data_IF_309367330022
#
_entry.id   IF_309367330022
#
_cell.length_a   1.000
_cell.length_b   1.000
_cell.length_c   1.000
_cell.angle_alpha   90.00
_cell.angle_beta   90.00
_cell.angle_gamma   90.00
#
_symmetry.space_group_name_H-M   'P 1'
#
loop_
_entity.id
_entity.type
_entity.pdbx_description
1 polymer ?
#
# COMPACT_ATOMS: atom_id res chain seq x y z
N UNK A 1 -38.05 33.30 41.75
CA UNK A 1 -37.26 33.01 40.99
C UNK A 1 -35.74 32.33 40.31
N UNK A 2 -35.92 30.95 40.17
CA UNK A 2 -34.83 29.89 40.34
C UNK A 2 -34.22 30.01 38.81
N UNK A 3 -32.82 30.32 38.19
CA UNK A 3 -32.79 30.19 36.79
C UNK A 3 -32.07 28.71 37.47
N UNK A 4 -32.87 28.15 36.41
CA UNK A 4 -32.28 27.04 36.11
C UNK A 4 -31.13 27.44 35.24
N UNK A 5 -30.06 27.02 35.60
CA UNK A 5 -28.78 26.67 35.10
C UNK A 5 -28.96 25.22 33.59
N UNK A 6 -29.44 25.83 32.72
CA UNK A 6 -28.85 24.91 31.52
C UNK A 6 -27.65 24.26 31.19
N UNK A 7 -27.50 23.52 31.62
CA UNK A 7 -25.81 22.31 31.21
C UNK A 7 -26.29 21.75 29.58
N UNK A 8 -25.35 22.39 29.17
CA UNK A 8 -25.25 22.06 27.83
C UNK A 8 -25.43 20.70 27.23
N UNK A 9 -25.83 20.27 26.54
CA UNK A 9 -25.82 18.68 26.61
C UNK A 9 -24.52 18.24 25.99
N UNK A 10 -24.36 16.90 27.18
CA UNK A 10 -23.16 16.10 26.94
C UNK A 10 -23.09 15.42 25.72
N UNK A 11 -22.74 15.81 25.20
CA UNK A 11 -22.35 14.87 23.87
C UNK A 11 -22.02 13.76 24.41
N UNK A 12 -22.20 12.46 24.90
CA UNK A 12 -21.64 11.26 25.10
C UNK A 12 -21.11 10.77 24.05
N UNK A 13 -20.40 10.05 24.50
CA UNK A 13 -19.61 9.02 23.11
C UNK A 13 -20.48 8.10 22.93
N UNK A 14 -20.38 8.18 21.58
CA UNK A 14 -21.98 7.32 20.93
C UNK A 14 -21.74 6.34 21.68
N UNK A 15 -22.99 6.07 22.42
CA UNK A 15 -22.97 4.65 22.69
C UNK A 15 -23.66 4.15 21.79
N UNK A 16 -22.51 2.96 21.44
CA UNK A 16 -22.57 2.16 20.64
C UNK A 16 -23.23 1.27 21.30
N UNK A 17 -24.74 0.47 20.63
CA UNK A 17 -24.59 -0.69 21.06
C UNK A 17 -23.68 -1.78 21.61
N UNK A 18 -23.84 -2.41 22.32
CA UNK A 18 -23.24 -3.48 23.08
C UNK A 18 -22.39 -4.60 21.90
N UNK A 19 -23.71 -4.69 21.01
CA UNK A 19 -23.46 -5.81 19.53
C UNK A 19 -22.70 -5.25 18.58
N UNK A 20 -22.64 -3.39 18.35
CA UNK A 20 -21.80 -2.70 17.42
C UNK A 20 -20.37 -3.10 17.97
N UNK A 21 -20.01 -3.23 19.16
CA UNK A 21 -18.80 -2.94 19.85
C UNK A 21 -18.16 -4.15 19.99
N UNK A 22 -19.01 -4.91 19.80
CA UNK A 22 -18.27 -6.56 19.37
C UNK A 22 -18.16 -6.95 18.00
N UNK A 23 -18.69 -6.61 17.32
CA UNK A 23 -18.30 -6.67 15.80
C UNK A 23 -17.53 -6.37 15.52
N UNK A 24 -17.29 -4.70 15.37
CA UNK A 24 -16.19 -3.56 15.77
C UNK A 24 -14.64 -4.28 15.80
N UNK A 25 -14.86 -4.82 16.99
CA UNK A 25 -13.60 -5.74 17.68
C UNK A 25 -13.47 -6.87 16.94
N UNK A 26 -14.22 -8.10 16.56
CA UNK A 26 -13.87 -8.84 15.67
C UNK A 26 -13.84 -8.28 14.32
N UNK A 27 -13.78 -7.67 13.98
CA UNK A 27 -13.11 -7.02 12.09
C UNK A 27 -12.05 -6.87 12.44
N UNK A 28 -11.66 -5.45 13.26
CA UNK A 28 -10.43 -5.33 13.79
C UNK A 28 -9.68 -6.30 13.97
N UNK A 29 -9.88 -7.24 14.63
CA UNK A 29 -9.18 -8.63 14.65
C UNK A 29 -8.59 -9.57 13.36
N UNK A 30 -9.57 -9.64 12.69
CA UNK A 30 -9.55 -9.70 11.24
C UNK A 30 -8.60 -9.09 10.42
N UNK A 31 -8.40 -7.16 10.02
CA UNK A 31 -8.21 -6.28 9.59
C UNK A 31 -6.81 -6.56 10.23
N UNK A 32 -6.10 -6.82 11.34
CA UNK A 32 -4.87 -6.80 12.41
C UNK A 32 -4.32 -8.62 11.51
N UNK A 33 -4.96 -9.13 11.85
CA UNK A 33 -4.72 -11.05 11.23
C UNK A 33 -4.45 -10.48 9.57
N UNK A 34 -5.24 -10.06 8.92
CA UNK A 34 -4.82 -10.22 7.60
C UNK A 34 -3.70 -8.92 7.01
N UNK A 35 -3.37 -7.77 7.89
CA UNK A 35 -2.29 -7.31 7.78
C UNK A 35 -0.98 -7.99 8.04
N UNK A 36 -1.07 -8.64 8.89
CA UNK A 36 0.01 -9.37 9.50
C UNK A 36 0.45 -10.66 8.51
N UNK A 37 -0.69 -11.60 8.25
CA UNK A 37 0.14 -12.28 7.28
C UNK A 37 0.31 -11.51 5.62
N UNK A 38 -0.62 -11.10 5.55
CA UNK A 38 -0.03 -10.41 4.33
C UNK A 38 0.73 -9.50 4.36
N UNK A 39 1.60 -9.00 5.08
CA UNK A 39 2.98 -8.38 5.42
C UNK A 39 4.23 -9.43 5.57
N UNK A 40 4.15 -10.12 6.47
CA UNK A 40 5.55 -11.11 7.21
C UNK A 40 4.95 -12.58 6.45
N UNK A 41 3.62 -13.56 5.72
CA UNK A 41 3.98 -14.39 4.88
C UNK A 41 2.77 -14.22 4.01
N UNK A 42 2.70 -13.56 3.36
CA UNK A 42 2.01 -13.46 2.04
C UNK A 42 1.28 -14.59 1.21
N UNK A 43 2.17 -15.48 1.07
CA UNK A 43 2.13 -16.81 0.14
C UNK A 43 1.80 -18.11 1.22
N UNK A 44 1.82 -17.72 2.72
CA UNK A 44 1.30 -18.97 3.01
C UNK A 44 -0.13 -19.28 2.73
N UNK A 45 0.04 -20.79 2.10
CA UNK A 45 -1.52 -21.11 1.58
C UNK A 45 -1.06 -22.40 0.50
N UNK A 46 -1.77 -22.71 -0.26
CA UNK A 46 -2.46 -23.67 -1.64
C UNK A 46 -1.92 -23.12 -2.43
N UNK A 47 -1.98 -23.67 -3.60
CA UNK A 47 -3.28 -23.47 -5.27
C UNK A 47 -4.09 -24.40 -5.51
N UNK A 48 -4.76 -23.54 -5.78
CA UNK A 48 -6.60 -24.36 -6.23
C UNK A 48 -6.42 -23.65 -8.03
N UNK A 49 -5.53 -25.11 -8.66
CA UNK A 49 -5.67 -24.64 -10.07
C UNK A 49 -4.62 -23.00 -10.31
N UNK A 50 -4.89 -22.50 -11.22
CA UNK A 50 -3.94 -21.35 -11.32
C UNK A 50 -3.95 -19.97 -9.90
N UNK A 51 -5.43 -20.13 -9.58
CA UNK A 51 -5.07 -19.18 -8.04
C UNK A 51 -4.60 -19.08 -6.84
N UNK A 52 -3.83 -18.48 -6.12
CA UNK A 52 -2.72 -18.43 -5.13
C UNK A 52 -4.21 -18.44 -4.01
N UNK A 53 -4.75 -19.58 -3.47
CA UNK A 53 -5.22 -19.56 -2.07
C UNK A 53 -4.39 -19.05 -0.86
N UNK A 54 -4.41 -17.89 -0.72
CA UNK A 54 -3.11 -17.86 0.51
C UNK A 54 -4.05 -17.47 1.78
N UNK A 55 -3.84 -17.63 3.18
CA UNK A 55 -4.29 -17.17 4.08
C UNK A 55 -4.24 -15.79 4.25
N UNK A 56 -3.65 -14.78 3.82
CA UNK A 56 -4.30 -13.55 3.68
C UNK A 56 -4.96 -13.21 2.77
N UNK A 57 -5.66 -14.03 1.59
CA UNK A 57 -6.27 -13.81 0.74
C UNK A 57 -7.74 -14.42 1.37
N UNK A 58 -7.55 -14.84 2.28
CA UNK A 58 -8.71 -15.98 3.15
C UNK A 58 -9.32 -14.61 4.41
N UNK A 59 -8.31 -14.36 5.22
CA UNK A 59 -8.50 -13.28 6.29
C UNK A 59 -9.26 -12.33 5.74
N UNK A 60 -8.21 -11.74 4.56
CA UNK A 60 -9.30 -10.63 3.72
C UNK A 60 -10.79 -10.96 3.78
N UNK A 61 -11.21 -11.92 2.98
CA UNK A 61 -12.72 -12.09 2.99
C UNK A 61 -13.06 -12.24 4.28
N UNK A 62 -12.72 -13.08 5.17
CA UNK A 62 -13.81 -12.59 6.33
C UNK A 62 -13.89 -11.67 7.28
N UNK A 63 -12.70 -10.88 6.90
CA UNK A 63 -12.62 -8.98 7.18
C UNK A 63 -13.96 -8.42 6.34
N UNK A 64 -13.97 -8.86 5.64
CA UNK A 64 -15.17 -7.72 4.35
C UNK A 64 -16.40 -8.63 5.05
N UNK A 65 -16.77 -10.04 5.13
CA UNK A 65 -17.93 -10.66 6.00
C UNK A 65 -17.85 -10.09 7.13
N UNK A 66 -17.64 -10.02 7.88
CA UNK A 66 -17.54 -9.61 9.41
C UNK A 66 -17.85 -7.91 9.23
N UNK A 67 -17.23 -7.56 8.51
CA UNK A 67 -17.28 -6.17 7.96
C UNK A 67 -18.50 -5.55 7.57
N UNK A 68 -19.26 -6.68 6.37
CA UNK A 68 -20.63 -6.36 5.63
C UNK A 68 -21.67 -6.53 6.98
N UNK A 69 -21.33 -7.62 7.86
CA UNK A 69 -22.65 -7.85 9.01
C UNK A 69 -22.41 -6.75 10.24
N UNK A 70 -21.20 -5.80 10.30
CA UNK A 70 -20.90 -4.41 11.09
C UNK A 70 -21.70 -3.32 10.73
N UNK A 71 -21.75 -3.45 9.17
CA UNK A 71 -22.39 -2.67 8.07
C UNK A 71 -24.10 -2.31 8.53
N UNK A 72 -24.54 -3.89 8.05
CA UNK A 72 -25.70 -4.39 8.61
C UNK A 72 -26.70 -3.82 9.72
N UNK A 73 -25.68 -4.21 10.93
CA UNK A 73 -25.67 -3.97 12.20
C UNK A 73 -25.93 -1.96 12.44
N UNK A 74 -26.29 -1.38 11.71
CA UNK A 74 -26.10 -0.01 11.28
C UNK A 74 -24.79 0.93 12.06
N UNK A 75 -24.10 0.09 11.55
CA UNK A 75 -22.33 1.30 11.66
C UNK A 75 -22.46 1.95 10.35
N UNK A 76 -21.90 3.36 10.83
CA UNK A 76 -22.19 4.37 9.41
C UNK A 76 -20.69 4.05 8.70
N UNK A 77 -20.77 4.12 7.68
CA UNK A 77 -19.11 4.85 6.78
C UNK A 77 -19.26 6.11 6.49
N UNK A 78 -17.87 6.88 7.01
CA UNK A 78 -17.59 8.27 6.94
C UNK A 78 -17.10 8.63 5.81
N UNK A 79 -17.85 9.28 5.07
CA UNK A 79 -17.50 9.62 3.50
C UNK A 79 -16.61 11.06 3.60
N UNK A 80 -15.14 10.50 2.83
CA UNK A 80 -14.59 12.02 2.86
C UNK A 80 -14.80 11.95 1.06
N UNK A 81 -14.16 12.85 0.21
CA UNK A 81 -14.04 13.15 -1.18
C UNK A 81 -12.90 11.94 -1.77
N UNK A 82 -12.22 11.45 -1.10
CA UNK A 82 -11.64 10.19 -1.38
C UNK A 82 -12.18 9.27 -1.41
N UNK A 83 -12.92 8.38 0.14
CA UNK A 83 -13.84 7.46 0.12
C UNK A 83 -14.67 7.25 -1.39
N UNK A 84 -15.50 8.30 -1.17
CA UNK A 84 -16.56 8.47 -2.12
C UNK A 84 -15.66 8.14 -3.71
N UNK A 85 -14.38 8.62 -4.10
CA UNK A 85 -13.60 7.93 -5.32
C UNK A 85 -13.55 6.83 -5.42
N UNK A 86 -13.33 5.92 -4.14
CA UNK A 86 -12.41 4.69 -3.87
C UNK A 86 -14.18 3.78 -4.35
N UNK A 87 -15.31 4.26 -3.99
CA UNK A 87 -16.25 3.82 -4.11
C UNK A 87 -16.65 3.69 -5.59
N UNK A 88 -16.54 4.77 -5.86
CA UNK A 88 -16.98 4.87 -7.34
C UNK A 88 -16.25 4.02 -8.25
N UNK A 89 -14.81 4.04 -8.44
CA UNK A 89 -14.10 2.89 -8.94
C UNK A 89 -14.41 1.65 -8.71
N UNK A 90 -15.17 1.09 -7.16
CA UNK A 90 -15.43 -0.36 -6.72
C UNK A 90 -16.75 -0.67 -7.66
N UNK A 91 -17.57 0.29 -7.75
CA UNK A 91 -18.72 0.28 -8.22
C UNK A 91 -18.76 0.15 -9.89
N UNK A 92 -17.50 1.05 -9.91
CA UNK A 92 -17.47 0.79 -11.79
C UNK A 92 -17.30 -0.68 -11.78
N UNK A 93 -15.80 -0.76 -11.43
CA UNK A 93 -15.21 -1.83 -11.77
C UNK A 93 -16.40 -3.50 -11.26
N UNK A 94 -17.01 -3.30 -10.36
CA UNK A 94 -17.65 -4.55 -9.61
C UNK A 94 -18.37 -4.24 -10.61
N UNK A 95 -19.37 -3.09 -11.81
CA UNK A 95 -20.27 -3.41 -12.81
C UNK A 95 -19.64 -3.77 -14.11
N UNK A 96 -18.49 -3.27 -14.03
CA UNK A 96 -17.14 -3.84 -15.21
C UNK A 96 -17.24 -6.21 -15.16
N UNK A 97 -16.69 -5.73 -14.23
CA UNK A 97 -16.44 -7.81 -13.96
C UNK A 97 -17.70 -7.96 -13.84
N UNK A 98 -18.63 -7.65 -14.02
CA UNK A 98 -20.11 -8.48 -13.74
C UNK A 98 -20.64 -8.77 -15.39
N UNK A 99 -20.43 -7.55 -15.99
CA UNK A 99 -20.68 -7.65 -17.13
C UNK A 99 -19.49 -8.98 -18.04
N UNK A 100 -18.08 -8.60 -17.68
CA UNK A 100 -17.30 -9.60 -18.14
C UNK A 100 -17.63 -10.87 -17.90
N UNK A 101 -18.21 -11.24 -16.54
CA UNK A 101 -18.48 -13.06 -15.74
C UNK A 101 -20.06 -13.06 -16.71
N UNK A 102 -20.73 -12.56 -17.55
CA UNK A 102 -22.11 -12.27 -17.98
C UNK A 102 -21.63 -13.02 -19.33
N UNK A 103 -20.37 -12.58 -20.00
CA UNK A 103 -19.57 -12.68 -21.50
C UNK A 103 -19.08 -13.71 -20.92
N UNK A 104 -18.52 -14.37 -20.47
CA UNK A 104 -18.07 -15.65 -20.04
C UNK A 104 -16.48 -15.85 -19.51
N UNK A 105 -15.91 -14.47 -19.36
CA UNK A 105 -14.53 -13.86 -19.15
C UNK A 105 -14.48 -12.63 -18.07
N UNK A 106 -13.95 -13.64 -16.61
CA UNK A 106 -13.42 -12.74 -15.49
C UNK A 106 -12.41 -13.45 -15.42
N UNK A 107 -11.41 -11.80 -15.22
CA UNK A 107 -10.18 -11.94 -14.30
C UNK A 107 -10.21 -11.88 -12.86
N UNK A 108 -10.03 -12.75 -12.07
CA UNK A 108 -9.91 -12.84 -10.07
C UNK A 108 -9.21 -11.94 -9.37
N UNK A 109 -7.89 -11.73 -10.69
CA UNK A 109 -7.00 -10.57 -10.18
C UNK A 109 -7.37 -8.75 -10.27
N UNK A 110 -8.25 -8.63 -11.33
CA UNK A 110 -8.52 -7.46 -11.18
C UNK A 110 -10.16 -7.71 -10.44
N UNK A 111 -10.63 -8.14 -10.12
CA UNK A 111 -11.83 -8.34 -9.03
C UNK A 111 -11.20 -7.95 -8.06
N UNK A 112 -10.38 -8.48 -7.36
CA UNK A 112 -9.12 -8.98 -6.35
C UNK A 112 -8.82 -7.44 -5.57
N UNK A 113 -8.48 -7.06 -7.15
CA UNK A 113 -7.54 -5.34 -6.99
C UNK A 113 -8.02 -4.30 -6.90
N UNK A 114 -9.46 -4.47 -8.03
CA UNK A 114 -10.12 -3.31 -7.72
C UNK A 114 -11.88 -2.72 -7.50
N UNK A 115 -11.88 -4.25 -7.01
CA UNK A 115 -13.42 -4.39 -6.42
C UNK A 115 -13.09 -4.72 -4.70
N UNK A 116 -12.43 -5.75 -4.63
CA UNK A 116 -11.95 -6.11 -3.57
C UNK A 116 -11.52 -5.10 -2.47
N UNK A 117 -10.28 -4.54 -3.26
CA UNK A 117 -9.22 -4.06 -2.75
C UNK A 117 -10.05 -2.28 -1.80
N UNK A 118 -10.61 -1.57 -2.80
CA UNK A 118 -11.77 -0.68 -2.32
C UNK A 118 -12.73 -0.93 -1.14
N UNK A 119 -13.28 -2.39 -1.12
CA UNK A 119 -13.90 -2.61 -0.32
C UNK A 119 -12.79 -2.45 1.00
N UNK A 120 -12.09 -3.69 1.03
CA UNK A 120 -10.73 -3.47 2.38
C UNK A 120 -10.71 -1.92 2.81
N UNK A 121 -9.99 -0.91 1.39
CA UNK A 121 -10.32 0.19 2.08
C UNK A 121 -11.19 1.08 2.88
N UNK A 122 -12.53 0.79 2.42
CA UNK A 122 -13.27 1.38 3.00
C UNK A 122 -13.84 0.79 4.75
N UNK A 123 -13.49 -0.82 4.75
CA UNK A 123 -13.31 -1.35 5.97
C UNK A 123 -13.00 -0.71 7.13
N UNK A 124 -11.14 -1.07 6.76
CA UNK A 124 -9.48 -0.15 7.16
C UNK A 124 -10.41 0.76 7.77
N UNK A 125 -11.02 1.65 7.08
CA UNK A 125 -10.78 3.64 7.27
C UNK A 125 -11.73 3.91 7.90
N UNK A 126 -13.23 3.00 8.22
CA UNK A 126 -14.01 2.75 8.93
C UNK A 126 -14.30 2.08 10.68
N UNK A 127 -12.90 0.82 10.22
CA UNK A 127 -13.05 0.17 11.40
C UNK A 127 -11.89 0.54 12.08
N UNK A 128 -10.46 0.99 11.86
CA UNK A 128 -9.86 1.56 13.65
C UNK A 128 -9.84 3.00 13.67
N UNK A 129 -10.75 2.97 14.58
CA UNK A 129 -10.80 4.64 15.29
C UNK A 129 -10.49 4.79 16.08
N UNK A 130 -9.14 4.23 16.62
CA UNK A 130 -9.11 4.72 18.00
C UNK A 130 -7.49 4.57 18.06
N UNK A 131 -6.80 5.49 18.57
CA UNK A 131 -5.38 5.44 18.64
C UNK A 131 -4.41 4.47 19.19
N UNK A 132 -5.18 2.96 19.64
CA UNK A 132 -5.08 1.80 20.46
C UNK A 132 -4.94 0.90 18.68
N UNK A 133 -6.44 1.03 18.23
CA UNK A 133 -5.72 0.44 16.75
C UNK A 133 -5.00 0.55 15.86
N UNK A 134 -4.58 1.79 15.46
CA UNK A 134 -3.73 3.15 14.94
C UNK A 134 -2.42 2.55 14.72
N UNK A 135 -2.11 2.83 16.29
CA UNK A 135 -0.94 1.66 17.26
C UNK A 135 -0.66 0.51 16.94
N UNK A 136 -1.72 -0.31 16.90
CA UNK A 136 -1.44 -1.83 16.70
C UNK A 136 -1.03 -2.02 15.43
N UNK A 137 -1.72 -1.50 14.23
CA UNK A 137 -1.72 -1.74 12.79
C UNK A 137 -0.16 -1.56 12.64
N UNK A 138 0.02 -0.23 12.94
CA UNK A 138 1.78 -0.05 12.86
C UNK A 138 2.85 -0.39 13.24
N UNK A 139 2.63 -0.98 14.56
CA UNK A 139 3.40 -2.22 15.34
C UNK A 139 3.40 -3.36 14.11
N UNK A 140 2.17 -3.80 13.71
CA UNK A 140 2.47 -4.91 12.76
C UNK A 140 3.11 -4.47 11.38
N UNK A 141 2.87 -3.65 11.28
CA UNK A 141 3.93 -2.99 9.89
C UNK A 141 5.29 -2.95 10.39
N UNK A 142 5.93 -2.82 11.78
CA UNK A 142 6.93 -2.48 11.75
C UNK A 142 7.47 -3.91 12.36
N UNK A 143 6.79 -4.56 13.02
CA UNK A 143 7.49 -5.77 13.29
C UNK A 143 7.69 -6.63 11.79
N UNK A 144 6.37 -6.89 10.78
CA UNK A 144 6.27 -7.52 9.90
C UNK A 144 7.54 -7.31 8.84
N UNK A 145 7.97 -5.37 8.85
CA UNK A 145 9.03 -5.69 7.88
C UNK A 145 10.36 -5.63 8.59
N UNK A 146 10.67 -5.36 9.84
CA UNK A 146 11.83 -6.31 10.54
C UNK A 146 12.05 -8.05 10.34
N UNK A 147 10.65 -8.50 10.10
CA UNK A 147 10.57 -10.10 9.73
C UNK A 147 11.50 -9.82 8.02
N UNK A 148 10.80 -9.78 7.62
CA UNK A 148 10.88 -9.82 6.07
C UNK A 148 12.13 -9.53 5.59
N UNK A 149 12.87 -8.12 6.47
CA UNK A 149 14.04 -7.96 6.21
C UNK A 149 15.49 -9.50 6.91
N UNK A 150 14.68 -9.41 7.51
CA UNK A 150 15.62 -10.18 8.51
C UNK A 150 15.60 -12.03 7.80
N UNK A 151 14.31 -12.65 7.53
CA UNK A 151 14.01 -13.52 6.67
C UNK A 151 14.44 -13.42 5.39
N UNK A 152 14.80 -12.71 4.65
CA UNK A 152 15.33 -12.01 3.44
C UNK A 152 16.63 -12.33 3.95
N UNK A 153 17.15 -11.40 4.58
CA UNK A 153 19.09 -11.94 4.48
C UNK A 153 19.11 -13.59 5.56
N UNK A 154 18.04 -14.16 5.55
CA UNK A 154 18.48 -15.37 6.24
C UNK A 154 18.55 -16.43 4.64
N UNK A 155 17.79 -15.87 3.87
CA UNK A 155 17.56 -16.99 2.90
C UNK A 155 18.40 -16.63 2.20
N UNK A 156 19.25 -15.26 1.94
CA UNK A 156 20.80 -15.19 1.21
C UNK A 156 21.79 -16.05 2.03
N UNK A 157 21.41 -15.62 3.46
CA UNK A 157 23.08 -16.60 3.78
C UNK A 157 22.91 -18.31 3.67
N UNK A 158 21.87 -18.70 4.01
CA UNK A 158 21.75 -20.06 4.38
C UNK A 158 21.38 -20.60 2.85
N UNK A 159 20.58 -20.05 1.94
CA UNK A 159 20.21 -20.28 0.65
C UNK A 159 18.40 -20.32 0.67
N UNK A 160 18.01 -20.21 -0.42
CA UNK A 160 16.30 -20.22 -0.34
C UNK A 160 16.03 -21.45 0.50
N UNK A 161 16.19 -22.80 -0.20
CA UNK A 161 15.47 -24.05 0.51
C UNK A 161 15.68 -24.62 1.52
N UNK A 162 17.07 -24.12 2.28
CA UNK A 162 17.30 -24.06 3.47
C UNK A 162 16.43 -23.61 4.91
N UNK A 163 16.43 -22.33 4.61
CA UNK A 163 15.31 -21.53 5.32
C UNK A 163 13.19 -20.98 4.87
N UNK A 164 12.67 -22.10 3.79
CA UNK A 164 11.83 -22.17 3.48
C UNK A 164 10.79 -23.45 3.91
N UNK A 165 10.07 -22.79 4.74
CA UNK A 165 9.01 -23.10 5.09
C UNK A 165 7.41 -23.74 4.85
N UNK A 166 7.32 -24.79 4.21
CA UNK A 166 6.30 -25.45 3.11
C UNK A 166 5.10 -25.29 4.02
N UNK A 167 4.52 -24.13 2.87
CA UNK A 167 2.84 -23.40 3.14
C UNK A 167 2.49 -22.59 4.14
N UNK A 168 4.09 -22.40 4.84
CA UNK A 168 4.01 -21.30 5.46
C UNK A 168 4.54 -19.92 4.72
N UNK A 169 5.90 -19.97 5.02
CA UNK A 169 6.74 -18.61 3.90
C UNK A 169 6.94 -18.84 2.57
N UNK A 170 6.31 -19.98 2.09
CA UNK A 170 6.27 -20.34 0.84
C UNK A 170 5.38 -20.96 0.22
N UNK A 171 4.48 -20.94 -0.98
CA UNK A 171 3.18 -21.76 -0.81
C UNK A 171 3.46 -23.29 -1.33
N UNK A 172 2.87 -24.10 -0.76
CA UNK A 172 3.14 -25.38 -0.34
C UNK A 172 3.25 -26.02 -2.08
N UNK A 173 2.37 -25.88 -3.02
CA UNK A 173 2.15 -26.69 -4.79
C UNK A 173 3.58 -25.78 -5.13
N UNK A 174 3.68 -24.61 -4.90
CA UNK A 174 5.06 -24.17 -5.57
C UNK A 174 6.09 -25.21 -5.15
N UNK A 175 5.99 -24.94 -3.59
CA UNK A 175 7.93 -26.07 -3.56
C UNK A 175 7.69 -27.51 -3.36
N UNK A 176 6.52 -27.87 -3.97
CA UNK A 176 6.95 -29.48 -4.11
C UNK A 176 7.01 -29.37 -5.90
N UNK A 177 6.72 -28.40 -6.72
CA UNK A 177 7.61 -28.71 -8.09
C UNK A 177 8.56 -28.58 -8.33
N UNK A 178 9.90 -28.57 -7.71
CA UNK A 178 10.77 -28.97 -7.48
C UNK A 178 11.96 -28.21 -6.76
N UNK A 179 13.60 -28.71 -6.45
CA UNK A 179 14.15 -27.72 -5.83
C UNK A 179 14.81 -26.38 -6.37
N UNK A 180 14.35 -26.11 -7.89
CA UNK A 180 14.29 -24.49 -8.68
C UNK A 180 13.32 -23.67 -8.31
N UNK A 181 12.02 -24.10 -7.62
CA UNK A 181 10.32 -23.35 -7.96
C UNK A 181 10.67 -22.20 -7.85
N UNK A 182 11.66 -21.34 -7.13
CA UNK A 182 11.82 -20.17 -6.73
C UNK A 182 12.32 -19.70 -7.99
N UNK A 183 13.28 -20.22 -8.73
CA UNK A 183 13.56 -19.64 -10.04
C UNK A 183 12.78 -19.36 -11.37
N UNK A 184 11.49 -20.13 -11.26
CA UNK A 184 10.62 -20.25 -12.40
C UNK A 184 9.56 -19.04 -11.73
N UNK A 185 9.67 -18.51 -10.70
CA UNK A 185 9.07 -16.91 -10.08
C UNK A 185 9.69 -15.80 -10.83
N UNK A 186 9.79 -15.65 -11.97
CA UNK A 186 10.84 -14.71 -12.51
C UNK A 186 12.21 -14.04 -11.64
N UNK A 187 12.46 -14.80 -10.77
CA UNK A 187 13.51 -14.31 -10.29
C UNK A 187 15.16 -14.76 -10.70
N UNK A 188 15.00 -15.37 -11.52
CA UNK A 188 16.36 -16.19 -12.55
C UNK A 188 16.65 -14.48 -13.06
N UNK A 189 18.01 -13.72 -12.60
CA UNK A 189 18.82 -12.54 -13.12
C UNK A 189 20.44 -13.43 -13.59
N UNK A 190 20.35 -13.44 -14.82
CA UNK A 190 22.06 -14.05 -15.30
C UNK A 190 21.96 -15.33 -14.48
N UNK A 191 23.43 -15.01 -14.00
CA UNK A 191 23.39 -16.48 -13.29
C UNK A 191 22.88 -16.40 -11.53
N UNK A 192 22.57 -15.53 -11.23
CA UNK A 192 22.04 -14.80 -9.80
C UNK A 192 20.69 -15.26 -9.66
N UNK A 193 20.26 -14.94 -8.47
CA UNK A 193 18.58 -15.31 -7.97
C UNK A 193 18.49 -13.93 -7.28
N UNK A 194 17.13 -13.26 -7.35
CA UNK A 194 16.75 -12.31 -6.86
C UNK A 194 16.56 -12.74 -5.29
N UNK A 195 16.39 -11.62 -4.58
CA UNK A 195 16.42 -11.94 -3.03
C UNK A 195 14.65 -11.33 -2.89
N UNK A 196 13.68 -12.34 -2.34
CA UNK A 196 12.40 -12.26 -2.22
C UNK A 196 11.54 -12.23 -1.37
N UNK A 197 12.50 -13.24 -0.01
CA UNK A 197 11.79 -13.53 1.41
C UNK A 197 10.56 -14.08 1.06
N UNK A 198 9.36 -14.27 2.02
CA UNK A 198 8.49 -15.12 2.04
C UNK A 198 7.40 -14.56 1.07
N UNK A 199 7.66 -13.17 -0.11
CA UNK A 199 7.09 -13.43 -1.33
C UNK A 199 7.16 -13.75 -2.40
N UNK A 200 7.94 -14.53 -2.50
CA UNK A 200 8.10 -15.84 -3.32
C UNK A 200 8.58 -14.88 -5.37
N UNK A 201 8.57 -13.42 -5.15
CA UNK A 201 9.02 -12.87 -6.29
C UNK A 201 9.82 -11.49 -5.70
N UNK A 202 10.88 -11.17 -6.11
CA UNK A 202 12.07 -10.05 -5.50
C UNK A 202 10.79 -8.80 -6.25
N UNK A 203 10.64 -8.85 -7.12
CA UNK A 203 9.33 -7.55 -8.25
C UNK A 203 8.38 -7.55 -6.83
N UNK A 204 7.75 -8.37 -6.26
CA UNK A 204 6.53 -8.17 -5.84
C UNK A 204 7.14 -8.03 -3.83
N UNK A 205 7.85 -8.23 -3.56
CA UNK A 205 8.66 -8.33 -2.30
C UNK A 205 9.13 -6.62 -2.67
N UNK A 206 9.80 -5.94 -3.39
CA UNK A 206 10.23 -4.75 -3.56
C UNK A 206 8.71 -3.41 -3.59
N UNK A 207 8.13 -3.86 -4.56
CA UNK A 207 6.57 -3.19 -4.50
C UNK A 207 6.08 -3.29 -2.96
N UNK A 208 5.73 -3.75 -2.64
CA UNK A 208 5.62 -3.88 -0.97
C UNK A 208 6.26 -3.36 0.17
N UNK A 209 7.65 -3.36 0.36
CA UNK A 209 8.32 -2.64 0.87
C UNK A 209 8.33 -1.09 0.72
N UNK A 210 8.22 -0.97 -0.52
CA UNK A 210 7.84 1.37 -0.83
C UNK A 210 6.21 1.56 0.02
N UNK A 211 5.39 0.35 -0.21
CA UNK A 211 4.41 0.32 0.76
C UNK A 211 4.46 0.89 2.48
N UNK A 212 5.33 -0.52 2.70
CA UNK A 212 5.40 -1.15 4.32
C UNK A 212 6.48 0.32 4.81
N UNK A 213 7.31 -0.06 4.26
CA UNK A 213 8.32 1.19 4.57
C UNK A 213 8.75 2.84 4.84
N UNK A 214 7.85 3.78 4.48
CA UNK A 214 7.78 4.76 4.62
C UNK A 214 7.00 5.07 6.14
N UNK A 215 5.80 4.12 6.14
CA UNK A 215 5.06 4.07 7.43
C UNK A 215 6.35 3.39 8.61
N UNK A 216 6.46 2.58 8.05
CA UNK A 216 7.97 1.96 9.48
C UNK A 216 8.61 3.18 10.04
N UNK A 217 9.36 4.54 8.62
CA UNK A 217 10.46 4.71 9.34
C UNK A 217 9.73 5.96 9.90
N UNK A 218 8.45 6.38 9.70
CA UNK A 218 7.45 7.95 10.33
C UNK A 218 7.35 7.50 11.66
N UNK A 219 7.30 5.69 12.25
CA UNK A 219 6.58 5.21 13.67
C UNK A 219 7.86 4.95 14.64
N UNK A 220 8.72 4.70 14.15
CA UNK A 220 9.80 3.67 14.34
C UNK A 220 10.77 4.98 15.02
N UNK A 221 11.10 4.31 16.77
CA UNK A 221 11.94 5.65 17.53
C UNK A 221 13.04 5.73 16.93
N UNK A 222 13.50 6.68 17.10
CA UNK A 222 14.31 7.17 16.27
C UNK A 222 16.19 6.99 16.30
N UNK A 223 16.08 6.43 17.37
CA UNK A 223 17.52 5.24 17.02
C UNK A 223 17.71 4.41 16.49
N UNK A 224 16.69 3.83 16.03
CA UNK A 224 16.41 2.46 14.68
C UNK A 224 16.41 3.36 13.60
N UNK A 225 15.63 4.65 13.33
CA UNK A 225 15.90 4.88 11.72
C UNK A 225 17.14 4.80 10.86
N UNK A 226 17.80 5.08 11.04
CA UNK A 226 18.90 4.81 10.14
C UNK A 226 19.52 3.31 10.29
N UNK A 227 19.38 2.60 10.82
CA UNK A 227 19.12 0.89 10.63
C UNK A 227 18.08 0.26 9.91
N UNK A 228 16.73 0.92 10.09
CA UNK A 228 15.88 0.78 9.55
C UNK A 228 15.63 0.77 7.85
N UNK A 229 16.52 2.03 7.23
CA UNK A 229 16.69 2.30 6.32
C UNK A 229 18.00 2.26 5.78
N UNK A 230 18.77 1.43 6.17
CA UNK A 230 20.18 0.69 5.21
C UNK A 230 19.66 -0.54 5.31
N UNK A 231 18.38 -1.48 6.26
CA UNK A 231 17.73 -2.50 5.64
C UNK A 231 16.93 -2.30 4.81
N UNK A 232 16.03 -1.60 4.54
CA UNK A 232 15.30 -0.93 3.72
C UNK A 232 15.95 -1.10 2.36
N UNK A 233 17.11 -0.18 1.73
CA UNK A 233 17.74 0.07 0.63
C UNK A 233 18.79 -1.36 0.47
N UNK A 234 19.34 -1.86 1.50
CA UNK A 234 19.79 -2.95 0.93
C UNK A 234 19.14 -4.41 0.35
N UNK A 235 17.88 -4.50 1.01
CA UNK A 235 17.31 -5.95 0.59
C UNK A 235 16.41 -5.15 -0.56
N UNK A 236 15.82 -3.12 -1.09
CA UNK A 236 15.26 -3.68 -2.01
C UNK A 236 16.36 -3.69 -3.09
N UNK A 237 17.62 -2.80 -2.99
CA UNK A 237 18.65 -3.33 -3.82
C UNK A 237 18.54 -4.99 -4.40
N UNK A 238 18.90 -5.85 -3.03
CA UNK A 238 19.06 -7.15 -3.54
C UNK A 238 17.79 -7.56 -4.13
N UNK A 239 16.46 -7.38 -3.90
CA UNK A 239 15.34 -7.81 -4.71
C UNK A 239 15.96 -7.75 -6.79
N UNK A 240 16.47 -6.96 -6.78
CA UNK A 240 17.14 -6.38 -8.10
C UNK A 240 16.04 -5.99 -9.29
N UNK A 241 15.13 -5.38 -8.11
CA UNK A 241 13.81 -5.10 -9.37
C UNK A 241 14.22 -3.58 -9.47
N UNK A 242 13.74 -3.12 -10.92
CA UNK A 242 13.92 -1.62 -11.16
C UNK A 242 13.00 -1.11 -10.69
N UNK A 243 12.00 -1.35 -10.60
CA UNK A 243 10.88 -0.16 -10.01
C UNK A 243 10.93 -0.37 -8.38
N UNK A 244 11.78 -1.27 -8.18
CA UNK A 244 11.70 -1.05 -6.45
C UNK A 244 13.13 0.14 -6.58
N UNK A 245 14.51 -0.23 -7.00
CA UNK A 245 15.39 0.75 -7.03
C UNK A 245 14.61 2.27 -7.49
N UNK A 246 14.23 2.39 -8.53
CA UNK A 246 13.10 3.94 -8.24
C UNK A 246 12.90 4.14 -7.73
N UNK A 247 12.07 3.50 -6.58
CA UNK A 247 10.89 3.78 -6.00
C UNK A 247 11.72 3.65 -4.88
N UNK A 248 12.74 3.36 -4.34
CA UNK A 248 13.65 4.00 -3.42
C UNK A 248 14.51 5.03 -3.57
N UNK A 249 14.81 5.54 -4.42
CA UNK A 249 15.43 6.67 -5.06
C UNK A 249 14.16 7.70 -4.92
N UNK A 250 13.06 7.40 -5.46
CA UNK A 250 12.07 8.83 -4.98
C UNK A 250 12.01 9.41 -4.32
N UNK A 251 11.76 8.09 -2.76
CA UNK A 251 11.51 7.91 -1.93
C UNK A 251 12.86 8.74 -0.70
N UNK A 252 14.06 8.45 -1.29
CA UNK A 252 15.01 9.10 -0.41
C UNK A 252 14.67 10.85 -1.03
N UNK A 253 14.59 10.66 -1.83
CA UNK A 253 14.07 12.55 -2.82
C UNK A 253 13.35 12.96 -2.38
N UNK A 254 12.04 12.38 -2.20
CA UNK A 254 10.90 13.05 -1.50
C UNK A 254 10.89 13.05 0.15
N UNK A 255 11.24 12.47 0.81
CA UNK A 255 11.51 12.46 2.07
C UNK A 255 12.30 13.28 2.69
N UNK A 256 13.57 13.30 1.88
CA UNK A 256 14.52 14.09 2.63
C UNK A 256 15.31 15.04 2.13
N UNK A 257 15.24 15.31 0.30
CA UNK A 257 15.40 16.66 0.26
C UNK A 257 14.44 17.70 0.02
N UNK A 258 13.28 17.43 -0.63
CA UNK A 258 12.23 18.13 -0.82
C UNK A 258 11.24 18.67 0.10
N UNK A 259 11.03 17.88 1.36
CA UNK A 259 10.00 18.50 2.48
C UNK A 259 11.07 19.36 3.53
N UNK A 260 12.61 18.91 3.72
CA UNK A 260 12.99 19.44 4.73
C UNK A 260 13.96 20.37 4.28
N UNK A 261 14.36 20.79 2.87
CA UNK A 261 15.11 22.28 2.41
C UNK A 261 14.52 23.22 2.38
N UNK A 262 15.08 24.48 3.03
CA UNK A 262 14.94 25.61 3.13
C UNK A 262 15.25 26.67 1.90
N UNK A 263 15.72 25.63 1.32
CA UNK A 263 16.38 26.31 -0.25
C UNK A 263 16.71 25.67 -1.38
N UNK A 264 17.01 25.66 -2.63
CA UNK A 264 17.18 24.96 -3.90
C UNK A 264 18.11 24.44 -3.25
N UNK A 265 19.55 25.11 -3.19
CA UNK A 265 20.42 24.79 -2.62
C UNK A 265 21.51 23.53 -1.59
N UNK A 266 20.32 23.43 -0.49
CA UNK A 266 20.28 22.51 0.30
C UNK A 266 19.69 21.79 -0.26
N UNK A 267 18.72 21.41 -0.71
CA UNK A 267 17.90 20.50 -1.61
C UNK A 267 18.83 19.54 -2.69
N UNK A 268 19.86 20.16 -2.96
CA UNK A 268 20.63 19.83 -4.31
C UNK A 268 22.10 18.94 -3.99
N UNK A 269 22.26 19.55 -2.50
CA UNK A 269 23.22 19.14 -1.89
C UNK A 269 22.87 17.58 -1.22
N UNK A 270 21.73 17.94 -0.28
CA UNK A 270 21.59 16.33 0.15
C UNK A 270 21.26 15.31 -1.08
N UNK A 271 20.46 15.80 -2.27
CA UNK A 271 20.51 15.06 -2.99
C UNK A 271 21.56 14.34 -3.96
N UNK A 272 22.92 15.23 -3.93
CA UNK A 272 23.95 14.76 -3.97
C UNK A 272 24.72 13.95 -3.09
N UNK A 273 24.54 13.91 -1.97
CA UNK A 273 24.83 13.12 -0.75
C UNK A 273 23.66 12.01 -0.64
N UNK A 274 22.52 11.99 -1.31
CA UNK A 274 21.80 10.76 -1.31
C UNK A 274 22.24 9.69 -2.54
N UNK A 275 22.71 10.32 -3.67
CA UNK A 275 23.27 10.08 -4.74
C UNK A 275 24.95 9.43 -4.40
N UNK A 276 25.27 10.18 -3.50
CA UNK A 276 26.36 9.32 -2.96
C UNK A 276 26.38 8.73 -2.35
N UNK A 277 25.51 8.45 -1.34
CA UNK A 277 25.05 7.33 -0.61
C UNK A 277 24.80 5.93 -1.19
N UNK A 278 23.94 5.83 -2.45
CA UNK A 278 23.54 5.13 -3.40
C UNK A 278 25.10 4.56 -4.43
N UNK A 279 25.73 5.51 -4.50
CA UNK A 279 26.84 5.36 -5.17
C UNK A 279 28.27 4.45 -4.27
N UNK A 280 28.22 5.01 -2.81
CA UNK A 280 28.95 4.53 -1.95
C UNK A 280 28.22 2.98 -1.67
N UNK A 281 26.86 2.94 -1.79
CA UNK A 281 26.00 1.63 -2.20
C UNK A 281 26.60 0.55 -3.10
N UNK A 282 26.60 1.38 -4.42
CA UNK A 282 26.74 0.95 -5.33
C UNK A 282 28.40 0.36 -5.53
N UNK A 283 29.33 0.98 -4.80
CA UNK A 283 30.79 0.49 -4.39
C UNK A 283 31.19 -0.50 -3.41
N UNK A 284 30.46 -0.78 -2.42
CA UNK A 284 30.02 -1.77 -2.02
C UNK A 284 29.03 -2.86 -2.41
N UNK A 285 28.21 -2.97 -3.49
CA UNK A 285 27.77 -3.31 -4.71
C UNK A 285 29.07 -4.35 -5.74
N UNK A 286 30.23 -3.61 -4.96
CA UNK A 286 31.52 -4.44 -5.97
C UNK A 286 31.64 -5.89 -5.42
N UNK A 287 30.85 -5.95 -4.15
CA UNK A 287 31.08 -7.05 -3.35
C UNK A 287 29.44 -7.89 -3.54
N UNK A 288 29.33 -7.83 -4.73
CA UNK A 288 27.91 -8.46 -4.85
C UNK A 288 27.85 -8.19 -6.48
N UNK A 289 28.19 -9.05 -7.34
CA UNK A 289 28.64 -9.00 -8.70
C UNK A 289 27.47 -9.28 -9.74
N UNK A 290 26.37 -9.89 -8.76
CA UNK A 290 24.85 -9.73 -9.63
C UNK A 290 24.23 -8.48 -9.79
N UNK A 291 24.42 -7.59 -8.78
CA UNK A 291 23.62 -6.31 -8.75
C UNK A 291 24.67 -5.36 -9.65
N UNK A 292 26.17 -5.59 -9.92
CA UNK A 292 27.03 -5.20 -10.77
C UNK A 292 26.78 -5.30 -12.10
N UNK A 293 26.49 -6.50 -12.66
CA UNK A 293 25.85 -7.54 -13.74
C UNK A 293 24.95 -6.24 -14.26
N UNK A 294 23.99 -6.56 -13.21
CA UNK A 294 22.27 -5.88 -13.55
C UNK A 294 22.43 -4.38 -14.16
N UNK A 295 23.32 -3.47 -13.18
CA UNK A 295 23.31 -2.48 -13.42
C UNK A 295 24.09 -1.96 -14.44
N UNK A 296 25.25 -2.35 -14.36
CA UNK A 296 25.92 -1.96 -16.00
C UNK A 296 26.31 -2.76 -16.93
N UNK A 297 25.80 -4.05 -16.72
CA UNK A 297 25.37 -5.01 -17.77
C UNK A 297 23.81 -4.34 -18.62
N UNK A 298 23.20 -3.98 -18.19
CA UNK A 298 21.96 -2.98 -19.02
C UNK A 298 22.45 -2.13 -20.06
N UNK A 299 22.59 -2.32 -21.03
CA UNK A 299 22.39 -1.33 -21.88
C UNK A 299 21.49 -0.14 -21.72
N UNK A 300 21.69 1.25 -22.46
CA UNK A 300 20.85 2.38 -22.65
C UNK A 300 19.52 2.13 -23.09
N UNK A 301 19.40 0.83 -24.06
CA UNK A 301 18.18 0.21 -24.85
C UNK A 301 17.10 -0.44 -23.74
N UNK A 302 17.86 -1.42 -23.10
CA UNK A 302 17.03 -2.03 -21.70
C UNK A 302 16.69 -1.15 -20.88
N UNK A 303 17.34 0.12 -20.40
CA UNK A 303 16.92 0.86 -19.20
C UNK A 303 15.56 2.00 -20.59
N UNK A 304 15.98 2.37 -21.60
CA UNK A 304 14.97 3.32 -22.19
C UNK A 304 13.65 2.19 -22.15
N UNK A 305 13.29 0.90 -22.58
CA UNK A 305 12.70 0.04 -23.08
C UNK A 305 11.75 -0.36 -21.35
N UNK A 306 12.31 0.25 -20.68
CA UNK A 306 11.98 -0.76 -19.09
C UNK A 306 11.71 -1.97 -19.10
N UNK A 307 12.92 -2.55 -19.70
CA UNK A 307 12.51 -4.48 -19.19
C UNK A 307 11.98 -4.77 -20.78
N UNK A 308 11.58 -4.46 -21.67
CA UNK A 308 10.82 -4.72 -23.26
C UNK A 308 9.18 -4.05 -22.54
N UNK A 309 8.94 -3.20 -21.25
CA UNK A 309 7.43 -2.64 -21.13
C UNK A 309 7.40 -1.30 -21.81
N UNK A 310 7.72 -0.26 -22.27
CA UNK A 310 7.67 0.59 -23.41
C UNK A 310 7.27 0.07 -24.43
N UNK A 311 7.18 -0.79 -24.88
CA UNK A 311 6.80 -1.08 -26.45
C UNK A 311 5.49 -1.77 -25.86
N UNK A 312 5.46 -2.56 -24.97
CA UNK A 312 4.38 -3.33 -24.80
C UNK A 312 3.09 -2.34 -24.45
N UNK A 313 3.87 -1.29 -24.00
CA UNK A 313 2.70 -0.47 -23.60
C UNK A 313 2.33 0.42 -24.69
N UNK A 314 3.13 0.38 -25.51
CA UNK A 314 2.88 1.61 -27.08
C UNK A 314 1.64 0.25 -27.90
N UNK A 315 2.32 -0.79 -27.96
CA UNK A 315 1.27 -1.75 -28.59
C UNK A 315 -0.30 -2.06 -28.26
N UNK A 316 -0.47 -2.02 -26.83
CA UNK A 316 -1.82 -1.60 -26.16
C UNK A 316 -2.23 -0.54 -26.67
N UNK A 317 -1.86 0.84 -26.34
CA UNK A 317 -2.36 1.89 -26.79
C UNK A 317 -2.30 1.98 -28.36
N UNK A 318 -1.53 1.43 -29.42
CA UNK A 318 -2.35 1.17 -30.99
C UNK A 318 -2.88 0.43 -31.26
N UNK A 319 -3.24 -0.73 -30.06
CA UNK A 319 -4.59 -1.69 -30.50
C UNK A 319 -5.88 -1.16 -30.00
N UNK A 320 -6.00 -0.11 -29.38
CA UNK A 320 -6.51 0.33 -28.18
C UNK A 320 -7.33 1.77 -29.20
N UNK A 321 -6.32 2.46 -29.69
CA UNK A 321 -6.57 3.54 -30.30
C UNK A 321 -7.68 3.73 -31.34
N UNK A 322 -7.79 2.24 -32.41
CA UNK A 322 -8.66 2.17 -33.20
C UNK A 322 -10.41 1.98 -32.93
N UNK A 323 -10.42 1.68 -31.30
CA UNK A 323 -11.88 1.57 -30.72
C UNK A 323 -12.00 2.61 -29.89
N UNK A 324 -12.94 3.55 -29.49
CA UNK A 324 -13.11 4.57 -29.16
C UNK A 324 -13.87 3.72 -27.77
N UNK A 325 -14.85 2.77 -28.04
CA UNK A 325 -15.19 1.87 -26.64
C UNK A 325 -14.01 1.24 -25.51
N UNK A 326 -13.15 0.44 -26.50
CA UNK A 326 -12.08 0.12 -25.51
C UNK A 326 -11.11 0.80 -24.74
N UNK A 327 -10.80 2.28 -25.90
CA UNK A 327 -10.39 3.58 -24.78
C UNK A 327 -10.85 3.71 -23.81
N UNK A 328 -12.72 4.28 -23.74
CA UNK A 328 -13.07 4.39 -22.05
C UNK A 328 -13.34 3.22 -21.13
N UNK A 329 -13.57 2.17 -21.53
CA UNK A 329 -14.01 0.74 -20.85
C UNK A 329 -13.22 -0.05 -20.76
N UNK A 330 -11.67 0.18 -21.83
CA UNK A 330 -10.83 -0.64 -21.29
C UNK A 330 -10.54 -1.65 -22.26
N UNK A 331 -9.40 -2.06 -23.24
CA UNK A 331 -9.28 -3.03 -24.12
C UNK A 331 -9.34 -4.73 -23.99
N UNK A 332 -9.66 -4.79 -22.88
CA UNK A 332 -9.95 -6.09 -22.48
C UNK A 332 -11.14 -6.54 -23.01
N UNK A 333 -11.18 -7.70 -23.48
CA UNK A 333 -12.01 -8.58 -24.32
C UNK A 333 -13.07 -7.32 -25.99
N UNK A 334 -12.35 -6.21 -25.74
CA UNK A 334 -12.95 -5.42 -26.78
C UNK A 334 -11.39 -5.08 -28.20
N UNK A 335 -9.94 -5.22 -27.64
CA UNK A 335 -9.19 -5.64 -28.69
C UNK A 335 -8.54 -6.72 -28.20
N UNK A 336 -7.47 -7.15 -29.77
CA UNK A 336 -6.89 -8.50 -29.61
C UNK A 336 -5.69 -8.59 -28.48
N UNK A 337 -5.13 -7.27 -28.35
CA UNK A 337 -4.13 -7.68 -27.22
C UNK A 337 -4.16 -7.17 -25.92
N UNK A 338 -3.69 -7.87 -24.93
CA UNK A 338 -3.53 -8.01 -23.75
C UNK A 338 -1.67 -7.27 -23.37
N UNK A 339 -1.17 -8.02 -23.90
CA UNK A 339 0.34 -7.86 -23.66
C UNK A 339 0.46 -8.04 -22.20
N UNK A 340 2.24 -7.94 -22.19
CA UNK A 340 2.80 -7.57 -21.06
C UNK A 340 2.59 -6.08 -20.66
N UNK A 341 1.80 -5.65 -20.88
CA UNK A 341 1.51 -3.75 -20.44
C UNK A 341 0.74 -4.14 -18.77
N UNK A 342 -0.25 -5.76 -18.29
CA UNK A 342 -0.33 -5.83 -17.33
C UNK A 342 0.50 -6.08 -16.11
N UNK A 343 2.14 -5.74 -16.55
CA UNK A 343 2.79 -5.39 -15.43
C UNK A 343 2.97 -4.18 -14.85
N UNK A 344 2.78 -2.84 -15.42
CA UNK A 344 2.83 -1.68 -15.12
C UNK A 344 1.20 -1.66 -14.51
N UNK A 345 1.21 -1.03 -13.92
CA UNK A 345 0.37 -0.75 -12.63
C UNK A 345 -1.26 0.00 -13.49
N UNK A 346 -0.84 1.17 -14.06
CA UNK A 346 -1.26 1.67 -14.71
C UNK A 346 -2.00 1.27 -16.40
N UNK A 347 -1.17 0.85 -16.68
CA UNK A 347 -1.34 -0.14 -18.13
C UNK A 347 -2.51 -1.31 -17.31
N UNK A 348 -2.33 -2.03 -16.65
CA UNK A 348 -3.81 -2.94 -16.27
C UNK A 348 -4.63 -2.58 -15.58
N UNK A 349 -4.58 -1.58 -15.30
CA UNK A 349 -5.74 -0.70 -14.72
C UNK A 349 -7.13 -0.16 -15.70
N UNK A 350 -5.94 0.38 -16.81
CA UNK A 350 -6.62 0.70 -18.50
C UNK A 350 -7.28 -0.60 -18.79
N UNK A 351 -6.55 -1.72 -19.06
CA UNK A 351 -6.53 -2.97 -19.69
C UNK A 351 -7.91 -3.44 -18.78
N UNK A 352 -8.17 -3.01 -17.56
CA UNK A 352 -9.60 -3.38 -17.21
C UNK A 352 -10.62 -2.49 -17.22
N UNK A 353 -10.42 -1.29 -17.29
CA UNK A 353 -11.51 -0.52 -16.98
C UNK A 353 -11.18 0.76 -17.85
N UNK A 354 -10.41 0.30 -18.79
CA UNK A 354 -9.93 1.87 -19.85
C UNK A 354 -9.78 3.46 -18.73
N UNK A 355 -9.87 4.40 -19.94
CA UNK A 355 -9.74 5.63 -19.12
C UNK A 355 -10.38 6.44 -17.67
N UNK A 356 -11.80 5.57 -18.37
CA UNK A 356 -12.75 5.74 -16.48
C UNK A 356 -11.83 5.45 -15.37
N UNK A 357 -11.66 3.98 -15.02
CA UNK A 357 -10.74 3.18 -14.02
C UNK A 357 -9.43 3.69 -14.04
N UNK A 358 -8.37 4.27 -14.96
CA UNK A 358 -7.32 4.97 -14.72
C UNK A 358 -7.14 6.55 -14.26
N UNK A 359 -8.56 7.62 -14.64
CA UNK A 359 -8.63 8.46 -14.29
C UNK A 359 -8.74 8.46 -12.49
N UNK A 360 -9.66 7.85 -12.20
CA UNK A 360 -10.16 7.42 -11.17
C UNK A 360 -9.01 7.08 -9.95
N UNK A 361 -8.41 5.94 -10.45
CA UNK A 361 -7.60 5.50 -9.57
C UNK A 361 -5.76 6.67 -9.24
N UNK A 362 -5.77 7.56 -10.43
CA UNK A 362 -5.00 8.34 -10.85
C UNK A 362 -5.33 9.97 -9.77
N UNK A 363 -6.74 9.94 -9.69
CA UNK A 363 -7.42 10.92 -8.54
C UNK A 363 -6.94 10.41 -7.05
N UNK A 364 -7.30 9.42 -6.89
CA UNK A 364 -7.51 8.63 -5.77
C UNK A 364 -5.99 8.83 -5.36
N UNK A 365 -4.75 8.55 -6.25
CA UNK A 365 -3.61 8.71 -5.23
C UNK A 365 -3.10 9.86 -5.52
N UNK A 366 -3.64 10.99 -6.29
CA UNK A 366 -2.83 12.23 -5.69
C UNK A 366 -3.48 12.79 -4.61
N UNK A 367 -4.64 12.87 -4.82
CA UNK A 367 -5.59 13.46 -3.87
C UNK A 367 -5.08 12.91 -2.07
N UNK A 368 -4.49 11.44 -2.57
CA UNK A 368 -4.47 10.55 -0.92
C UNK A 368 -2.91 11.32 -0.59
N UNK A 369 -2.02 11.49 -1.53
CA UNK A 369 -0.71 11.65 -1.57
C UNK A 369 -1.04 13.14 -0.43
N UNK A 370 -1.43 14.19 -1.24
CA UNK A 370 -1.65 15.51 -1.18
C UNK A 370 -2.41 15.50 0.47
N UNK A 371 -3.45 14.86 1.02
CA UNK A 371 -4.75 15.08 1.85
C UNK A 371 -3.73 14.47 3.26
N UNK A 372 -2.97 13.39 3.30
CA UNK A 372 -1.99 12.79 4.25
C UNK A 372 -0.70 13.08 4.46
N UNK A 373 0.13 13.59 3.49
CA UNK A 373 1.52 14.32 3.51
C UNK A 373 1.16 15.58 4.63
N UNK A 374 -0.29 16.64 4.11
CA UNK A 374 -0.57 17.55 5.42
C UNK A 374 -1.10 16.93 6.69
N UNK A 375 -1.10 15.72 6.87
CA UNK A 375 -1.39 15.45 8.33
C UNK A 375 -0.46 15.61 9.35
N UNK A 376 -0.97 15.95 10.77
CA UNK A 376 -0.15 15.91 12.07
C UNK A 376 0.13 14.55 12.39
N UNK A 377 -0.68 13.50 12.13
CA UNK A 377 -0.20 11.75 12.11
C UNK A 377 1.23 11.15 11.41
N UNK A 378 1.80 11.02 12.29
CA UNK A 378 3.07 9.87 11.61
C UNK A 378 2.46 8.82 11.01
N UNK A 379 1.53 8.28 11.13
CA UNK A 379 1.18 6.90 10.60
C UNK A 379 0.50 7.85 9.00
N UNK A 380 -0.34 8.32 9.13
CA UNK A 380 -0.95 9.14 7.52
C UNK A 380 0.06 9.86 7.26
N UNK A 381 1.03 10.57 7.74
CA UNK A 381 2.65 11.15 6.79
C UNK A 381 3.08 9.99 6.09
N UNK A 382 3.53 9.30 6.88
CA UNK A 382 3.83 7.48 6.39
C UNK A 382 3.43 7.13 4.78
N UNK A 383 2.01 7.19 5.23
CA UNK A 383 1.33 6.80 4.17
C UNK A 383 1.10 7.50 3.06
N UNK A 384 1.50 8.68 3.13
CA UNK A 384 0.95 9.71 1.82
C UNK A 384 2.42 9.21 1.43
N UNK A 385 3.75 9.58 2.11
CA UNK A 385 4.44 9.12 1.25
C UNK A 385 4.88 7.59 1.07
N UNK A 386 4.06 6.27 1.49
CA UNK A 386 3.88 5.35 0.27
C UNK A 386 3.16 5.10 -0.68
N UNK A 387 2.00 6.41 -0.56
CA UNK A 387 1.46 5.95 -1.79
C UNK A 387 1.94 6.96 -3.42
N UNK A 388 2.77 8.08 -2.89
CA UNK A 388 3.49 9.05 -3.54
C UNK A 388 4.72 8.49 -4.03
N UNK A 389 5.54 7.13 -3.47
CA UNK A 389 6.57 6.58 -4.10
C UNK A 389 6.06 5.63 -4.70
N UNK A 390 5.15 4.58 -4.87
CA UNK A 390 4.40 3.66 -5.14
C UNK A 390 3.33 4.11 -6.25
N UNK A 391 2.83 5.56 -6.40
CA UNK A 391 2.28 5.82 -7.95
C UNK A 391 3.24 6.00 -8.42
N UNK A 392 4.88 6.81 -8.18
CA UNK A 392 5.53 7.22 -8.87
C UNK A 392 6.25 5.71 -9.71
N UNK A 393 6.64 4.66 -8.91
CA UNK A 393 7.32 3.25 -8.94
C UNK A 393 6.75 2.60 -9.96
N UNK A 394 4.57 2.90 -10.02
CA UNK A 394 4.40 2.06 -10.31
C UNK A 394 3.95 2.30 -12.30
N UNK A 395 4.69 3.50 -12.88
CA UNK A 395 4.89 3.40 -14.24
C UNK A 395 5.38 2.63 -14.77
N UNK A 396 6.91 2.01 -13.94
CA UNK A 396 8.10 0.56 -14.17
C UNK A 396 6.92 -0.36 -14.13
N UNK A 397 6.55 -0.94 -12.71
CA UNK A 397 6.19 -2.12 -12.54
C UNK A 397 5.48 -2.40 -11.08
N UNK A 398 4.02 -2.09 -10.87
CA UNK A 398 4.28 -2.02 -8.88
C UNK A 398 3.21 -3.32 -8.83
N UNK A 399 3.52 -4.71 -9.61
CA UNK A 399 2.75 -5.94 -8.68
C UNK A 399 1.44 -5.85 -8.30
N UNK A 400 0.18 -4.62 -8.51
CA UNK A 400 -0.79 -4.73 -8.38
C UNK A 400 -1.72 -5.78 -8.36
N UNK A 401 -1.56 -6.64 -9.15
CA UNK A 401 -2.72 -7.63 -9.57
C UNK A 401 -1.89 -8.84 -8.83
N UNK A 402 -0.63 -8.90 -8.78
CA UNK A 402 0.21 -10.24 -7.83
C UNK A 402 -0.28 -9.73 -6.22
N UNK A 403 -1.29 -10.66 -5.12
CA UNK A 403 -0.93 -10.42 -4.03
C UNK A 403 -0.45 -10.98 -3.29
N UNK A 404 0.51 -10.46 -2.26
CA UNK A 404 -0.82 -9.91 -1.70
C UNK A 404 -0.51 -8.44 -1.97
N UNK A 405 -0.38 -7.57 -2.98
CA UNK A 405 0.14 -6.06 -3.13
C UNK A 405 -1.33 -5.37 -3.27
N UNK A 406 -2.12 -5.95 -3.96
CA UNK A 406 -3.85 -5.24 -3.70
C UNK A 406 -4.05 -5.08 -2.60
N UNK A 407 -4.02 -5.93 -1.77
CA UNK A 407 -4.64 -5.96 -0.54
C UNK A 407 -3.67 -5.27 0.50
N UNK A 408 -2.76 -5.18 0.22
CA UNK A 408 -1.47 -4.23 1.35
C UNK A 408 -1.91 -2.77 0.51
N UNK A 409 -1.90 -2.19 -0.48
CA UNK A 409 -1.97 -1.27 -0.50
C UNK A 409 -3.49 -0.40 -0.06
N UNK A 410 -4.54 -1.09 -0.24
CA UNK A 410 -5.66 -0.37 0.19
C UNK A 410 -5.89 -0.55 1.41
N UNK A 411 -5.40 -1.48 2.10
CA UNK A 411 -5.31 -1.84 3.56
C UNK A 411 -4.71 -0.35 4.15
N UNK A 412 -3.09 -0.04 3.58
CA UNK A 412 -2.68 0.60 3.81
C UNK A 412 -2.97 1.64 3.86
N UNK A 413 -3.62 2.23 2.48
CA UNK A 413 -4.26 3.48 2.32
C UNK A 413 -5.54 3.93 3.44
N UNK A 414 -6.49 2.44 3.56
CA UNK A 414 -6.88 2.62 4.70
C UNK A 414 -6.66 3.29 6.12
N UNK A 415 -5.70 2.79 6.48
CA UNK A 415 -4.79 3.06 7.78
C UNK A 415 -4.53 4.76 7.40
N UNK A 416 -4.30 4.89 6.52
CA UNK A 416 -3.80 6.09 6.67
C UNK A 416 -4.85 7.66 6.83
N UNK A 417 -5.78 7.23 6.17
CA UNK A 417 -7.19 7.99 6.86
C UNK A 417 -7.73 7.47 7.73
N UNK A 418 -7.70 6.31 8.45
CA UNK A 418 -7.98 6.14 10.01
C UNK A 418 -7.47 7.00 10.47
N UNK A 419 -5.98 7.48 10.68
CA UNK A 419 -5.15 7.85 11.30
C UNK A 419 -5.18 9.10 10.95
N UNK A 420 -5.65 9.55 9.88
CA UNK A 420 -5.75 11.14 10.12
C UNK A 420 -7.11 11.86 10.45
N UNK A 421 -8.23 10.65 10.53
CA UNK A 421 -9.57 11.24 10.86
C UNK A 421 -9.61 11.26 12.61
N UNK A 422 -8.77 10.46 13.05
CA UNK A 422 -8.82 10.22 14.49
C UNK A 422 -8.27 11.84 15.05
N UNK A 423 -6.74 12.13 14.52
CA UNK A 423 -6.03 13.69 14.75
C UNK A 423 -7.25 14.42 14.72
N UNK A 424 -8.01 14.71 13.83
CA UNK A 424 -8.84 16.16 13.21
C UNK A 424 -9.63 15.96 14.39
N UNK A 425 -10.48 14.45 14.59
CA UNK A 425 -11.94 14.54 15.63
C UNK A 425 -10.89 14.55 17.32
N UNK A 426 -9.78 14.69 17.55
CA UNK A 426 -9.37 14.91 19.01
C UNK A 426 -9.13 16.65 19.16
N UNK A 427 -8.70 17.14 17.75
CA UNK A 427 -8.64 18.41 17.96
C UNK A 427 -9.85 18.88 18.08
N UNK A 428 -10.90 18.96 17.28
CA UNK A 428 -12.49 19.39 17.20
C UNK A 428 -12.96 19.57 18.61
N UNK A 429 -12.86 18.47 19.44
CA UNK A 429 -13.06 18.40 20.88
C UNK A 429 -12.40 19.03 21.74
N UNK A 430 -11.11 19.38 21.78
CA UNK A 430 -10.00 20.19 22.13
C UNK A 430 -10.64 21.58 22.22
N UNK A 431 -10.80 22.20 21.33
CA UNK A 431 -11.08 23.84 20.63
C UNK A 431 -12.32 23.94 21.46
N UNK A 432 -13.26 22.97 21.41
CA UNK A 432 -14.32 23.00 22.32
C UNK A 432 -14.38 23.17 23.55
N UNK A 433 -13.48 22.72 24.22
CA UNK A 433 -13.85 22.52 25.70
C UNK A 433 -12.68 23.81 25.98
N UNK A 434 -11.93 24.53 25.70
CA UNK A 434 -11.66 25.72 25.60
C UNK A 434 -11.91 26.82 25.48
N UNK A 435 -13.18 26.67 24.40
CA UNK A 435 -14.12 27.92 24.52
C UNK A 435 -14.91 28.34 25.30
N UNK A 436 -15.59 26.80 25.68
CA UNK A 436 -16.31 26.84 26.79
C UNK A 436 -15.84 27.00 27.83
N UNK A 437 -14.56 27.05 28.11
CA UNK A 437 -13.76 27.13 28.96
C UNK A 437 -13.74 29.06 29.17
N UNK A 438 -13.31 29.40 28.48
CA UNK A 438 -13.62 31.13 27.85
C UNK A 438 -14.71 32.02 28.32
N UNK A 439 -15.56 31.22 27.99
CA UNK A 439 -17.10 31.75 28.53
C UNK A 439 -17.70 31.50 29.43
N UNK A 440 -17.00 30.97 30.79
CA UNK A 440 -17.10 31.31 31.52
C UNK A 440 -17.44 33.06 32.34
N UNK A 441 -18.45 33.01 33.03
CA UNK A 441 -19.14 34.55 33.34
C UNK A 441 -18.23 35.26 33.96
N UNK A 442 -18.01 36.36 33.22
CA UNK A 442 -17.21 37.80 33.00
C UNK A 442 -18.25 38.22 34.16
N UNK A 443 -18.03 37.98 35.31
CA UNK A 443 -18.17 38.68 36.85
C UNK A 443 -17.70 40.04 36.62
N UNK A 444 -19.20 40.48 35.89
CA UNK A 444 -19.51 42.35 36.48
C UNK A 444 -18.11 42.83 37.81
N UNK A 445 -16.90 43.11 37.71
CA UNK A 445 -16.30 43.92 38.47
C UNK A 445 -16.91 45.05 38.53
N UNK A 446 -17.88 45.38 38.91
CA UNK A 446 -18.06 47.31 39.43
C UNK A 446 -17.13 47.82 39.52
N UNK A 447 -16.50 48.70 38.32
CA UNK A 447 -16.04 50.13 38.83
C UNK A 447 -16.75 51.10 39.72
N UNK A 448 -16.50 51.23 41.06
CA UNK A 448 -16.90 52.24 41.88
C UNK A 448 -15.20 52.73 42.24
N UNK A 449 -14.92 54.05 41.89
CA UNK A 449 -14.62 55.19 42.53
C UNK A 449 -14.36 56.84 41.43
#
# INVERSE_FOLDING_TARGET
>A
MRQEVLTPPRTSPVDLQPRQSLLRRVAAGFIFAALAVNVVIPKAGVKIGELPVTAGTILCGLALVVGLLAFLAGRRVIFTPVSSLVMVLGAYMGTRSLIDWMLGEVRVEYVWGLVVGPMLFILVSSTLTTSRDIETAARILVIGFVFVVAYGALQYVFGVNAVAIPGVTVNLTDFQSGSDWYLQKHNRVGSGSKLFSTYQNGNVLGANLLLVFPVVYEVIRQRWRLAALVAFVSVAMLTLSRSAWFGVAVYISVRFVFTKSASAGAAAARIFAGMALLIAGAVLVGAFPQVTDRFFGSDAGSIASLSGRTPRLAQLVDSTIQNPLAVIFGPHEIAQFEGGAYEITYGAVYIAGGLISLSLLVAILIRSARQLLKSTSQVAIGVGYAVAVYAVASVIEGAFWLPPTPSLFWMILGLGFAANAQLQGSLAVGDRTLSAQRQGPLSSQRYLN
#
